data_IF_020588889614
#
_entry.id   IF_020588889614
#
_cell.length_a   1.000
_cell.length_b   1.000
_cell.length_c   1.000
_cell.angle_alpha   90.00
_cell.angle_beta   90.00
_cell.angle_gamma   90.00
#
_symmetry.space_group_name_H-M   'P 1'
#
loop_
_entity.id
_entity.type
_entity.pdbx_description
1 polymer ?
#
# COMPACT_ATOMS: atom_id res chain seq x y z
N UNK A 1 22.75 13.91 -24.64
CA UNK A 1 22.10 14.83 -24.65
C UNK A 1 20.43 14.23 -23.11
N UNK A 2 20.39 15.18 -22.36
CA UNK A 2 19.12 14.69 -21.29
C UNK A 2 17.61 14.54 -22.12
N UNK A 3 16.98 13.83 -21.88
CA UNK A 3 15.76 13.93 -22.27
C UNK A 3 14.98 15.03 -21.92
N UNK A 4 14.42 15.64 -22.22
CA UNK A 4 13.23 16.80 -21.48
C UNK A 4 12.01 16.26 -21.69
N UNK A 5 10.82 16.14 -20.90
CA UNK A 5 9.81 15.73 -21.43
C UNK A 5 9.02 16.62 -20.36
N UNK A 6 7.89 17.76 -21.43
CA UNK A 6 6.85 18.46 -20.33
C UNK A 6 5.21 17.83 -20.65
N UNK A 7 4.37 18.26 -19.42
CA UNK A 7 3.31 17.89 -19.77
C UNK A 7 2.68 18.93 -18.90
N UNK A 8 1.00 19.01 -18.68
CA UNK A 8 0.19 19.90 -17.82
C UNK A 8 0.39 19.01 -16.72
N UNK A 9 0.33 17.84 -16.65
CA UNK A 9 -0.21 16.93 -15.63
C UNK A 9 1.00 15.83 -15.39
N UNK A 10 1.62 15.56 -14.84
CA UNK A 10 1.94 14.53 -14.44
C UNK A 10 1.65 13.52 -13.47
N UNK A 11 1.81 12.50 -13.12
CA UNK A 11 1.25 11.59 -12.14
C UNK A 11 2.37 10.61 -11.75
N UNK A 12 2.58 10.71 -10.20
CA UNK A 12 3.80 10.04 -10.07
C UNK A 12 3.47 8.70 -9.20
N UNK A 13 2.96 7.18 -9.82
CA UNK A 13 3.05 6.34 -9.40
C UNK A 13 2.11 5.80 -10.03
N UNK A 14 2.15 4.51 -10.62
CA UNK A 14 1.20 3.96 -11.17
C UNK A 14 -0.02 2.90 -10.26
N UNK A 15 -0.11 2.66 -9.19
CA UNK A 15 -1.04 1.98 -7.76
C UNK A 15 -2.40 2.60 -9.08
N UNK A 16 -3.48 1.87 -8.28
CA UNK A 16 -5.03 2.38 -8.37
C UNK A 16 -5.37 3.86 -8.14
N UNK A 17 -4.39 4.50 -7.26
CA UNK A 17 -4.77 5.96 -6.79
C UNK A 17 -4.42 6.92 -8.04
N UNK A 18 -2.72 6.51 -8.50
CA UNK A 18 -2.91 6.76 -9.84
C UNK A 18 -3.27 6.47 -11.33
N UNK A 19 -3.73 5.58 -11.59
CA UNK A 19 -4.78 5.46 -12.73
C UNK A 19 -6.25 6.15 -12.48
N UNK A 20 -6.29 5.80 -11.70
CA UNK A 20 -7.90 6.76 -11.20
C UNK A 20 -7.45 8.27 -11.30
N UNK A 21 -6.17 9.15 -11.28
CA UNK A 21 -6.09 10.11 -11.20
C UNK A 21 -5.53 10.65 -12.68
N UNK A 22 -5.03 9.88 -13.50
CA UNK A 22 -5.11 9.77 -14.81
C UNK A 22 -5.74 9.72 -15.76
N UNK A 23 -6.86 9.01 -14.87
CA UNK A 23 -7.97 8.51 -16.37
C UNK A 23 -8.98 9.80 -16.03
N UNK A 24 -8.80 10.34 -15.11
CA UNK A 24 -9.84 11.80 -14.96
C UNK A 24 -9.34 13.23 -15.45
N UNK A 25 -7.97 13.19 -15.50
CA UNK A 25 -7.05 14.01 -15.53
C UNK A 25 -7.14 14.18 -17.13
N UNK A 26 -7.27 13.02 -18.48
CA UNK A 26 -7.17 12.52 -19.45
C UNK A 26 -8.78 13.14 -20.26
N UNK A 27 -9.76 12.31 -19.36
CA UNK A 27 -10.78 13.41 -19.67
C UNK A 27 -11.40 14.69 -19.32
N UNK A 28 -10.63 15.00 -18.77
CA UNK A 28 -11.05 16.77 -18.45
C UNK A 28 -9.96 17.28 -19.96
N UNK A 29 -9.00 16.62 -20.67
CA UNK A 29 -8.42 17.04 -21.68
C UNK A 29 -6.79 17.88 -21.04
N UNK A 30 -6.13 17.22 -20.28
CA UNK A 30 -5.33 17.48 -19.64
C UNK A 30 -3.98 16.59 -20.17
N UNK A 31 -4.00 15.62 -20.72
CA UNK A 31 -3.19 14.78 -21.34
C UNK A 31 -1.98 14.43 -20.66
N UNK A 32 -2.23 13.99 -19.40
CA UNK A 32 -1.31 13.66 -18.37
C UNK A 32 -0.24 12.13 -18.81
N UNK A 33 0.63 12.60 -18.19
CA UNK A 33 1.78 11.58 -17.89
C UNK A 33 1.77 10.38 -16.56
N UNK A 34 1.73 9.68 -16.61
CA UNK A 34 1.71 8.37 -15.68
C UNK A 34 3.37 8.16 -15.80
N UNK A 35 4.36 8.68 -14.42
CA UNK A 35 5.70 7.82 -14.21
C UNK A 35 5.34 6.96 -13.58
N UNK A 36 5.64 5.57 -13.81
CA UNK A 36 5.33 4.10 -13.17
C UNK A 36 6.16 3.74 -12.45
N UNK A 37 7.19 4.10 -11.72
CA UNK A 37 7.91 3.58 -10.85
C UNK A 37 8.71 2.51 -11.17
N UNK A 38 9.55 1.69 -10.06
CA UNK A 38 10.37 0.57 -10.15
C UNK A 38 8.74 -0.64 -10.26
N UNK A 39 8.01 -0.37 -9.72
CA UNK A 39 6.93 -1.22 -9.94
C UNK A 39 5.81 -0.89 -10.48
N UNK A 40 5.45 -1.26 -11.69
CA UNK A 40 4.14 -0.57 -12.47
C UNK A 40 3.16 -1.78 -11.71
N UNK A 41 1.87 -0.85 -11.81
CA UNK A 41 0.44 -1.15 -10.67
C UNK A 41 0.16 -1.11 -9.54
N UNK A 42 1.71 -1.11 -9.01
CA UNK A 42 1.84 -1.19 -7.28
C UNK A 42 1.60 -2.42 -6.46
N UNK A 43 0.99 -2.24 -5.60
CA UNK A 43 0.97 -3.48 -4.40
C UNK A 43 -0.03 -4.29 -5.23
N UNK A 44 -1.05 -3.85 -5.28
CA UNK A 44 -2.18 -4.91 -5.98
C UNK A 44 -1.36 -6.16 -7.32
N UNK A 45 -0.52 -5.90 -7.70
CA UNK A 45 0.14 -6.54 -8.55
C UNK A 45 0.79 -7.60 -7.82
N UNK A 46 0.96 -7.79 -6.22
CA UNK A 46 1.75 -8.89 -5.68
C UNK A 46 0.81 -9.43 -4.87
N UNK A 47 -1.04 -9.19 -5.12
CA UNK A 47 -1.99 -9.37 -4.04
C UNK A 47 -2.99 -10.56 -5.19
N UNK A 48 -2.95 -11.59 -4.68
CA UNK A 48 -3.94 -12.59 -5.57
C UNK A 48 -5.36 -12.39 -5.22
N UNK A 49 -5.96 -12.33 -4.09
CA UNK A 49 -7.47 -12.35 -4.12
C UNK A 49 -7.58 -10.61 -3.60
N UNK A 50 -8.76 -9.90 -4.62
CA UNK A 50 -9.17 -8.57 -3.92
C UNK A 50 -10.66 -8.73 -3.99
N UNK A 51 -11.81 -8.03 -2.96
CA UNK A 51 -12.42 -8.25 -2.54
C UNK A 51 -13.38 -7.07 -2.06
N UNK A 52 -12.38 -6.26 -1.64
CA UNK A 52 -12.82 -4.64 -1.25
C UNK A 52 -12.65 -3.63 -2.19
N UNK A 53 -12.51 -3.91 -3.74
CA UNK A 53 -12.77 -3.16 -4.68
C UNK A 53 -13.83 -2.63 -5.49
N UNK A 54 -14.60 -1.57 -5.06
CA UNK A 54 -15.79 -1.02 -5.61
C UNK A 54 -15.96 -1.67 -6.77
N UNK A 55 -17.47 -2.18 -7.55
CA UNK A 55 -17.74 -2.53 -8.70
C UNK A 55 -17.42 -3.79 -9.23
N UNK A 56 -17.10 -4.45 -8.30
CA UNK A 56 -17.02 -5.72 -8.34
C UNK A 56 -17.61 -6.81 -7.37
N UNK A 57 -18.52 -7.93 -7.48
CA UNK A 57 -19.45 -8.57 -6.68
C UNK A 57 -18.54 -9.74 -6.16
N UNK A 58 -17.68 -10.47 -7.33
CA UNK A 58 -17.33 -11.60 -7.40
C UNK A 58 -15.70 -10.82 -7.06
N UNK A 59 -14.96 -12.31 -6.45
CA UNK A 59 -13.09 -12.08 -6.17
C UNK A 59 -12.75 -11.80 -7.85
N UNK A 60 -11.73 -11.01 -7.81
CA UNK A 60 -11.13 -10.47 -8.66
C UNK A 60 -9.61 -10.19 -8.67
N UNK A 61 -8.82 -10.65 -9.42
CA UNK A 61 -6.91 -10.81 -9.42
C UNK A 61 -6.57 -9.86 -9.03
N UNK A 62 -5.28 -9.21 -8.38
CA UNK A 62 -4.57 -7.89 -8.04
C UNK A 62 -4.22 -7.69 -9.81
N UNK A 63 -3.47 -8.41 -10.01
CA UNK A 63 -3.02 -7.88 -11.25
C UNK A 63 -3.78 -7.58 -12.60
N UNK A 64 -4.30 -8.87 -12.53
CA UNK A 64 -5.92 -8.39 -13.43
C UNK A 64 -6.20 -7.22 -13.36
N UNK A 65 -7.24 -6.74 -12.53
CA UNK A 65 -7.24 -5.30 -12.15
C UNK A 65 -6.69 -4.26 -12.39
N UNK A 66 -5.06 -4.18 -12.27
CA UNK A 66 -4.11 -3.00 -12.85
C UNK A 66 -4.12 -3.36 -14.05
N UNK A 67 -4.25 -4.31 -14.77
CA UNK A 67 -4.23 -4.24 -16.19
C UNK A 67 -5.32 -3.40 -16.28
N UNK A 68 -6.68 -3.84 -16.31
CA UNK A 68 -7.22 -3.14 -16.69
C UNK A 68 -7.07 -1.66 -16.31
N UNK A 69 -7.18 -1.48 -14.96
CA UNK A 69 -6.85 0.54 -14.36
C UNK A 69 -5.82 0.69 -15.89
N UNK A 70 -4.88 0.36 -16.30
CA UNK A 70 -3.43 0.74 -16.91
C UNK A 70 -4.62 0.64 -18.57
N UNK A 71 -4.67 -0.01 -19.06
CA UNK A 71 -5.37 -0.23 -20.25
C UNK A 71 -6.52 0.81 -20.58
N UNK A 72 -7.43 1.17 -19.35
CA UNK A 72 -7.81 2.51 -19.39
C UNK A 72 -7.92 3.33 -19.47
N UNK A 73 -6.92 3.72 -18.33
CA UNK A 73 -6.17 5.20 -18.70
C UNK A 73 -5.39 5.49 -19.86
N UNK A 74 -4.78 4.63 -20.40
CA UNK A 74 -4.18 4.69 -21.98
C UNK A 74 -5.20 4.64 -22.85
N UNK A 75 -6.15 3.82 -23.06
CA UNK A 75 -7.32 4.58 -24.12
C UNK A 75 -8.00 5.76 -24.09
N UNK A 76 -8.04 6.65 -22.87
CA UNK A 76 -8.18 7.77 -22.54
C UNK A 76 -7.71 8.77 -22.84
N UNK A 77 -6.31 8.42 -23.19
CA UNK A 77 -5.37 8.97 -24.07
C UNK A 77 -4.11 9.56 -22.78
N UNK A 78 -3.84 8.85 -21.48
CA UNK A 78 -2.78 8.74 -20.81
C UNK A 78 -1.44 8.33 -21.45
N UNK A 79 -0.33 9.24 -21.13
CA UNK A 79 0.93 8.59 -21.85
C UNK A 79 1.26 7.55 -20.41
N UNK A 80 2.26 6.41 -20.69
CA UNK A 80 2.68 6.14 -19.60
C UNK A 80 4.18 5.83 -20.00
N UNK A 81 4.89 6.05 -19.16
CA UNK A 81 6.24 6.25 -18.68
C UNK A 81 7.01 5.59 -17.80
N UNK A 82 8.04 4.66 -18.72
CA UNK A 82 8.23 4.05 -17.60
C UNK A 82 9.85 4.75 -16.89
N UNK A 83 9.68 5.01 -15.77
CA UNK A 83 10.80 5.59 -15.49
C UNK A 83 10.29 5.97 -13.88
N UNK A 84 11.58 5.87 -12.96
CA UNK A 84 12.03 6.41 -11.12
C UNK A 84 12.17 7.12 -11.09
N UNK A 85 11.55 8.10 -10.21
CA UNK A 85 11.54 9.50 -10.04
C UNK A 85 12.87 9.92 -8.75
N UNK A 86 13.98 10.42 -9.19
CA UNK A 86 15.12 10.44 -7.74
C UNK A 86 14.69 11.64 -7.44
N UNK A 87 14.51 12.81 -7.97
CA UNK A 87 14.04 13.56 -7.41
C UNK A 87 12.74 14.75 -7.46
N UNK A 88 12.63 15.84 -6.79
CA UNK A 88 11.54 16.37 -7.45
C UNK A 88 11.76 18.11 -6.62
N UNK A 89 11.88 18.96 -7.30
CA UNK A 89 11.88 20.54 -7.36
C UNK A 89 10.61 20.57 -6.86
N UNK A 90 9.85 21.05 -5.93
CA UNK A 90 8.08 21.78 -5.66
C UNK A 90 8.17 23.15 -5.74
N UNK A 91 9.55 23.58 -6.06
CA UNK A 91 9.63 25.27 -5.72
C UNK A 91 9.57 25.97 -6.89
N UNK A 92 10.03 25.01 -8.12
CA UNK A 92 10.18 25.43 -9.13
C UNK A 92 8.70 25.57 -10.21
N UNK A 93 8.78 26.47 -11.08
CA UNK A 93 7.48 26.36 -12.01
C UNK A 93 8.30 26.58 -13.33
N UNK A 94 8.03 25.59 -14.07
CA UNK A 94 7.42 24.56 -13.70
C UNK A 94 7.80 23.64 -12.56
N UNK A 95 7.19 22.81 -12.12
CA UNK A 95 7.76 22.01 -11.64
C UNK A 95 8.58 20.60 -12.09
N UNK A 96 10.12 20.56 -11.38
CA UNK A 96 10.91 19.63 -12.32
C UNK A 96 11.04 18.37 -11.47
N UNK A 97 11.15 17.67 -11.99
CA UNK A 97 11.45 16.04 -11.43
C UNK A 97 12.46 15.57 -12.16
N UNK A 98 13.57 14.63 -11.84
CA UNK A 98 14.50 14.03 -12.03
C UNK A 98 14.39 12.46 -12.24
N UNK A 99 14.83 11.79 -13.13
CA UNK A 99 14.46 10.31 -13.51
C UNK A 99 16.34 9.75 -13.28
N UNK A 100 16.33 8.29 -12.32
CA UNK A 100 16.86 7.38 -12.37
C UNK A 100 18.20 7.93 -13.75
N UNK A 101 17.91 7.90 -14.75
CA UNK A 101 18.33 8.30 -16.15
C UNK A 101 18.72 9.13 -16.57
N UNK A 102 18.51 10.19 -15.76
CA UNK A 102 18.93 11.81 -15.75
C UNK A 102 17.81 12.18 -16.75
N UNK A 103 16.79 11.76 -17.13
CA UNK A 103 15.84 12.35 -17.85
C UNK A 103 15.09 13.92 -16.92
N UNK A 104 15.18 15.05 -17.38
CA UNK A 104 14.16 15.72 -16.65
C UNK A 104 12.57 15.83 -17.30
N UNK A 105 11.80 15.89 -16.62
CA UNK A 105 10.47 16.22 -16.50
C UNK A 105 9.98 17.33 -16.03
N UNK A 106 9.01 17.89 -16.84
CA UNK A 106 8.57 19.48 -16.27
C UNK A 106 7.21 19.39 -16.40
N UNK A 107 6.19 19.60 -15.15
CA UNK A 107 4.83 19.97 -15.47
C UNK A 107 4.02 21.05 -14.76
N UNK A 108 2.98 21.78 -14.97
CA UNK A 108 2.82 22.37 -14.35
C UNK A 108 2.02 22.39 -13.06
N UNK A 109 1.10 20.79 -12.66
CA UNK A 109 0.67 20.40 -11.93
C UNK A 109 1.14 18.85 -11.44
N UNK A 110 1.45 18.50 -10.31
CA UNK A 110 1.62 17.17 -10.02
C UNK A 110 1.00 16.98 -8.98
N UNK A 111 0.82 14.90 -9.27
CA UNK A 111 -0.16 14.31 -8.53
C UNK A 111 0.58 13.40 -7.94
N UNK A 112 1.09 13.60 -6.57
CA UNK A 112 1.95 12.51 -5.70
C UNK A 112 0.92 11.13 -5.48
N UNK A 113 1.15 10.20 -5.77
CA UNK A 113 0.69 8.69 -5.83
C UNK A 113 1.50 7.70 -5.50
N UNK A 114 2.34 7.45 -4.88
CA UNK A 114 3.65 6.85 -4.94
C UNK A 114 3.38 5.50 -4.12
N UNK A 115 2.03 5.82 -3.32
CA UNK A 115 1.80 4.19 -2.31
C UNK A 115 2.93 4.85 -1.04
N UNK A 116 2.55 3.35 -0.73
CA UNK A 116 3.49 3.05 0.93
C UNK A 116 3.75 1.57 0.61
N UNK A 117 4.90 1.14 1.53
CA UNK A 117 5.48 -0.46 1.29
C UNK A 117 5.12 -0.76 2.85
N UNK A 118 4.54 -2.19 2.91
CA UNK A 118 4.52 -2.63 4.14
C UNK A 118 5.91 -2.81 4.91
N UNK A 119 6.01 -2.69 6.13
CA UNK A 119 7.39 -3.08 6.95
C UNK A 119 7.25 -4.30 7.24
N UNK A 120 7.55 -5.31 6.64
CA UNK A 120 7.61 -6.62 7.32
C UNK A 120 8.87 -7.01 8.51
N UNK A 121 8.64 -7.80 9.08
CA UNK A 121 10.05 -8.13 10.57
C UNK A 121 10.97 -8.37 9.56
N UNK A 122 10.84 -8.89 8.86
CA UNK A 122 12.38 -9.67 7.52
C UNK A 122 12.58 -10.94 8.02
N UNK A 123 11.94 -11.70 8.63
CA UNK A 123 12.21 -13.12 9.37
C UNK A 123 12.25 -14.44 8.14
N UNK A 124 12.72 -15.29 7.33
CA UNK A 124 12.60 -16.07 6.55
C UNK A 124 11.47 -17.02 7.06
N UNK A 125 10.79 -17.13 7.99
CA UNK A 125 9.27 -17.95 8.02
C UNK A 125 8.69 -17.04 7.67
N UNK A 126 8.24 -15.31 7.94
CA UNK A 126 7.47 -14.76 7.91
C UNK A 126 7.30 -15.05 6.30
N UNK A 127 8.20 -14.82 5.49
CA UNK A 127 8.13 -14.52 3.58
C UNK A 127 7.40 -16.03 3.36
N UNK A 128 7.48 -17.21 3.92
CA UNK A 128 6.13 -18.31 3.80
C UNK A 128 5.40 -18.08 4.25
N UNK A 129 4.48 -17.27 4.44
CA UNK A 129 3.51 -17.11 5.95
C UNK A 129 2.37 -15.83 5.06
N UNK A 130 3.37 -14.97 4.17
CA UNK A 130 2.63 -13.91 3.20
C UNK A 130 1.41 -14.07 2.70
N UNK A 131 0.04 -13.66 3.01
CA UNK A 131 -1.05 -14.44 3.00
C UNK A 131 -1.51 -15.86 2.97
N UNK A 132 -0.93 -16.05 4.21
CA UNK A 132 -1.19 -17.36 4.09
C UNK A 132 -1.39 -17.54 6.18
N UNK A 133 -1.50 -16.67 6.64
CA UNK A 133 -1.36 -16.71 7.96
C UNK A 133 -0.75 -15.33 8.46
N UNK A 134 0.31 -14.79 7.86
CA UNK A 134 0.84 -13.02 7.79
C UNK A 134 0.46 -12.29 6.72
N UNK A 135 -0.33 -10.64 7.30
CA UNK A 135 -0.62 -9.99 6.51
C UNK A 135 -0.27 -8.58 7.26
N UNK A 136 0.17 -7.73 6.29
CA UNK A 136 0.36 -6.41 6.17
C UNK A 136 -0.93 -5.43 6.55
N UNK A 137 -1.99 -5.93 6.64
CA UNK A 137 -3.40 -5.21 6.06
C UNK A 137 -4.23 -5.93 6.48
N UNK A 138 -4.92 -5.23 7.96
CA UNK A 138 -6.20 -5.55 8.52
C UNK A 138 -7.15 -5.63 8.17
N UNK A 139 -7.40 -4.47 6.95
CA UNK A 139 -8.78 -3.94 6.17
C UNK A 139 -8.48 -4.58 5.03
N UNK A 140 -7.59 -5.05 4.79
CA UNK A 140 -7.71 -5.84 3.55
C UNK A 140 -7.87 -7.33 4.03
N UNK A 141 -7.57 -8.12 5.00
CA UNK A 141 -7.39 -9.35 5.31
C UNK A 141 -8.10 -9.56 6.40
N UNK A 142 -8.50 -8.57 7.32
CA UNK A 142 -8.88 -9.19 8.93
C UNK A 142 -10.55 -10.16 8.81
N UNK A 143 -11.20 -9.39 7.38
CA UNK A 143 -12.74 -10.90 7.49
C UNK A 143 -12.06 -11.89 7.51
N UNK A 144 -11.12 -12.47 6.44
CA UNK A 144 -10.77 -14.31 6.32
C UNK A 144 -10.00 -14.74 8.28
N UNK A 145 -10.23 -13.92 8.86
CA UNK A 145 -9.24 -14.28 10.29
C UNK A 145 -11.12 -13.78 11.27
N UNK A 146 -11.99 -13.94 10.57
CA UNK A 146 -13.21 -13.88 11.77
C UNK A 146 -13.39 -14.99 12.42
N UNK A 147 -13.69 -14.57 13.97
CA UNK A 147 -13.30 -15.55 15.23
C UNK A 147 -11.95 -16.33 15.49
N UNK A 148 -10.83 -15.62 14.72
CA UNK A 148 -9.97 -16.50 15.41
C UNK A 148 -8.70 -15.34 15.87
N UNK A 149 -8.42 -16.09 16.83
CA UNK A 149 -7.28 -15.36 17.48
C UNK A 149 -6.17 -14.77 16.54
N UNK A 150 -5.58 -13.69 16.60
CA UNK A 150 -4.90 -12.16 15.54
C UNK A 150 -4.01 -11.98 16.80
N UNK A 151 -2.49 -12.05 16.41
CA UNK A 151 -1.56 -10.86 16.62
C UNK A 151 -1.40 -10.41 15.69
N UNK A 152 -1.00 -8.91 16.50
CA UNK A 152 -1.21 -7.66 15.79
C UNK A 152 0.51 -7.08 16.15
N UNK A 153 1.67 -7.11 15.26
CA UNK A 153 2.74 -6.75 15.58
C UNK A 153 3.33 -5.39 15.45
N UNK A 154 4.23 -4.47 16.68
CA UNK A 154 3.93 -2.78 16.09
C UNK A 154 4.08 -2.22 17.53
N UNK A 155 3.89 -1.11 17.06
CA UNK A 155 3.95 0.12 18.41
C UNK A 155 3.46 1.49 18.03
N UNK A 156 3.43 1.81 16.49
CA UNK A 156 3.22 2.82 16.12
C UNK A 156 1.48 2.95 15.54
N UNK A 157 1.21 3.86 14.97
CA UNK A 157 -0.46 4.47 14.54
C UNK A 157 -0.86 2.79 13.76
N UNK A 158 -0.53 2.74 13.33
CA UNK A 158 -0.88 1.95 12.24
C UNK A 158 -1.34 0.25 12.86
N UNK A 159 -0.05 0.28 14.03
CA UNK A 159 0.11 -0.98 14.55
C UNK A 159 -1.28 -1.23 15.72
N UNK A 160 -1.72 -0.13 16.25
CA UNK A 160 -2.62 0.56 17.33
C UNK A 160 -4.06 0.64 16.36
N UNK A 161 -3.55 1.27 15.39
CA UNK A 161 -4.99 1.28 14.30
C UNK A 161 -5.62 -0.16 14.18
N UNK A 162 -4.91 -0.73 13.65
CA UNK A 162 -4.78 -2.33 12.91
C UNK A 162 -5.53 -3.04 13.85
N UNK A 163 -4.93 -2.93 15.50
CA UNK A 163 -5.24 -4.27 16.89
C UNK A 163 -6.47 -3.18 16.85
N UNK A 164 -7.17 -2.40 17.02
CA UNK A 164 -8.32 -1.35 16.93
C UNK A 164 -9.28 -2.23 15.69
N UNK A 165 -9.16 -2.29 14.74
CA UNK A 165 -10.03 -2.32 13.82
C UNK A 165 -10.29 -3.84 13.58
N UNK A 166 -8.48 -5.27 14.17
CA UNK A 166 -9.27 -6.56 14.18
C UNK A 166 -10.47 -7.20 14.88
N UNK A 167 -10.72 -6.45 15.99
CA UNK A 167 -11.73 -6.46 17.45
C UNK A 167 -12.57 -6.30 16.77
N UNK A 168 -13.58 -5.71 15.39
CA UNK A 168 -14.20 -6.17 14.58
C UNK A 168 -14.88 -7.84 14.07
N UNK A 169 -13.57 -8.21 13.82
CA UNK A 169 -13.53 -9.36 13.57
C UNK A 169 -12.82 -10.35 14.29
N UNK A 170 -12.48 -10.30 15.39
CA UNK A 170 -11.53 -11.37 16.69
C UNK A 170 -12.19 -10.96 17.99
N UNK A 171 -12.71 -11.80 19.01
CA UNK A 171 -12.45 -11.17 20.22
C UNK A 171 -11.48 -11.26 20.96
N UNK A 172 -10.43 -11.84 20.48
CA UNK A 172 -8.58 -12.29 21.28
C UNK A 172 -7.93 -11.28 19.89
N UNK A 173 -7.19 -10.30 20.85
CA UNK A 173 -6.49 -9.47 19.59
C UNK A 173 -5.52 -9.71 20.56
N UNK A 174 -4.14 -9.72 20.55
CA UNK A 174 -3.02 -9.57 20.93
C UNK A 174 -2.01 -8.64 20.46
N UNK A 175 -1.49 -6.95 20.79
CA UNK A 175 -0.39 -6.26 19.87
C UNK A 175 1.21 -7.09 21.27
N UNK A 176 1.63 -7.07 20.15
CA UNK A 176 3.10 -7.61 20.63
C UNK A 176 3.81 -6.58 19.97
N UNK A 177 4.79 -6.18 21.37
CA UNK A 177 5.89 -4.73 21.35
C UNK A 177 6.73 -5.13 22.01
N UNK A 178 8.00 -4.64 21.25
CA UNK A 178 9.27 -5.03 21.47
C UNK A 178 9.91 -4.40 22.39
N UNK A 179 9.09 -2.98 23.12
CA UNK A 179 9.59 -2.21 24.24
C UNK A 179 8.28 -2.39 25.11
N UNK A 180 8.81 -0.87 26.14
CA UNK A 180 7.61 -0.83 27.18
C UNK A 180 6.81 -0.24 27.21
N UNK A 181 6.95 0.80 26.02
CA UNK A 181 5.87 2.40 25.37
C UNK A 181 5.63 2.11 24.28
N UNK A 182 4.71 2.20 23.64
CA UNK A 182 3.89 2.43 22.45
C UNK A 182 4.50 3.78 21.85
N UNK A 183 4.81 4.02 20.48
CA UNK A 183 5.08 5.59 19.95
C UNK A 183 3.62 5.65 18.85
N UNK A 184 2.84 5.24 19.39
CA UNK A 184 1.44 5.62 18.83
C UNK A 184 0.96 6.95 19.53
N UNK A 185 -0.13 8.09 18.97
CA UNK A 185 -0.37 9.21 19.22
C UNK A 185 -1.53 8.65 20.94
N UNK A 186 -1.73 9.75 21.44
CA UNK A 186 -1.94 9.25 23.16
C UNK A 186 -2.98 8.89 22.78
N UNK A 187 -4.21 9.72 22.74
CA UNK A 187 -5.91 8.79 21.76
C UNK A 187 -6.16 7.63 20.94
N UNK A 188 -4.91 7.26 20.31
CA UNK A 188 -4.72 5.95 19.69
C UNK A 188 -4.55 4.80 21.25
N UNK A 189 -3.67 5.16 22.12
CA UNK A 189 -3.01 4.39 22.82
C UNK A 189 -4.41 4.22 24.52
N UNK A 190 -5.00 5.41 24.74
CA UNK A 190 -5.83 5.50 25.56
C UNK A 190 -7.58 4.76 24.79
N UNK A 191 -7.89 4.40 23.94
CA UNK A 191 -8.52 3.51 22.94
C UNK A 191 -8.09 2.36 23.08
N UNK A 192 -6.97 1.88 22.63
CA UNK A 192 -6.41 0.66 22.36
C UNK A 192 -6.58 -0.31 23.83
N UNK A 193 -6.02 0.57 25.28
CA UNK A 193 -5.94 -0.09 26.15
C UNK A 193 -7.69 0.12 27.02
N UNK A 194 -8.46 0.92 26.94
CA UNK A 194 -10.26 0.56 27.00
C UNK A 194 -10.13 -0.68 26.39
N UNK A 195 -9.97 -1.37 25.63
CA UNK A 195 -10.79 -2.14 24.61
C UNK A 195 -10.60 -3.36 25.17
N UNK A 196 -11.60 -4.28 25.49
CA UNK A 196 -11.60 -5.49 26.53
C UNK A 196 -10.75 -6.78 25.72
N UNK A 197 -10.96 -6.71 24.24
CA UNK A 197 -10.72 -7.76 23.86
C UNK A 197 -9.07 -7.45 23.11
N UNK A 198 -8.43 -6.42 23.77
CA UNK A 198 -7.45 -6.03 22.85
C UNK A 198 -6.29 -6.63 23.87
N UNK A 199 -5.08 -7.47 24.29
CA UNK A 199 -3.96 -7.65 25.15
C UNK A 199 -3.05 -7.00 24.73
N UNK A 200 -1.84 -6.38 25.27
CA UNK A 200 -0.76 -5.72 25.18
C UNK A 200 0.56 -6.88 25.91
N UNK A 201 1.43 -7.39 24.65
CA UNK A 201 2.61 -8.17 25.54
C UNK A 201 3.53 -7.01 25.07
N UNK A 202 4.20 -6.64 26.12
CA UNK A 202 5.34 -6.09 25.72
C UNK A 202 6.80 -6.61 26.09
N UNK A 203 7.86 -6.04 25.50
CA UNK A 203 9.24 -6.45 26.02
C UNK A 203 9.43 -7.51 25.23
N UNK A 204 8.12 -7.71 24.00
CA UNK A 204 8.73 -9.24 23.39
C UNK A 204 8.55 -9.11 21.81
N UNK A 205 9.18 -10.21 21.15
CA UNK A 205 9.30 -9.78 19.63
C UNK A 205 9.35 -10.89 18.97
N UNK A 206 9.07 -11.35 18.11
CA UNK A 206 8.67 -12.43 17.14
C UNK A 206 10.08 -12.85 16.61
N UNK A 207 10.38 -14.14 17.25
CA UNK A 207 11.61 -15.47 16.46
C UNK A 207 10.71 -16.25 15.49
N UNK A 208 10.24 -16.62 15.65
CA UNK A 208 9.74 -17.19 14.09
C UNK A 208 8.32 -17.66 13.91
N UNK A 209 8.18 -17.94 13.04
CA UNK A 209 6.76 -17.58 12.51
C UNK A 209 6.18 -19.24 12.31
N UNK A 210 5.21 -19.94 13.22
CA UNK A 210 5.34 -21.54 13.03
C UNK A 210 3.67 -21.84 12.56
N UNK A 211 3.57 -22.46 11.56
CA UNK A 211 2.57 -22.90 10.59
C UNK A 211 2.53 -24.03 9.71
N UNK A 212 1.66 -24.88 9.49
CA UNK A 212 1.67 -25.90 8.52
C UNK A 212 0.50 -24.81 6.83
N UNK A 213 1.54 -24.72 5.86
CA UNK A 213 1.09 -24.30 4.56
C UNK A 213 0.04 -25.48 4.07
N UNK A 214 -1.59 -25.18 3.83
CA UNK A 214 -2.63 -25.91 3.75
C UNK A 214 -1.60 -26.47 2.05
N UNK A 215 -1.87 -27.97 2.17
CA UNK A 215 -1.22 -28.59 0.98
C UNK A 215 0.33 -29.22 1.36
N UNK A 216 0.62 -29.73 2.25
CA UNK A 216 1.41 -30.23 3.21
C UNK A 216 2.94 -30.04 1.75
N UNK A 217 4.14 -30.07 1.75
CA UNK A 217 5.45 -30.90 1.89
C UNK A 217 5.12 -31.87 2.27
#
# INVERSE_FOLDING_TARGET
MSNVISSRLIVLGSGPAGYTAAIYAARAGLSPIVIQGIQPGGQLTTTTDVENYPGFRDVIQGPWLMEEMQAQAEHVGTRMVWDHIASVDLRSRPIRLTGDNGTQYFADSLVIATGAQAKWLGLPSEEHMKGRGASACATCDGFFYRGKKVAVIGGGNTAVEEALYMTNHSHDVTLIHRRDALRAEKILQDRLFAHPNIKVLWNKAVEHFVGELPGGL
#
